data_IF_463871239370
#
_entry.id   IF_463871239370
#
_cell.length_a   1.000
_cell.length_b   1.000
_cell.length_c   1.000
_cell.angle_alpha   90.00
_cell.angle_beta   90.00
_cell.angle_gamma   90.00
#
_symmetry.space_group_name_H-M   'P 1'
#
loop_
_entity.id
_entity.type
_entity.pdbx_description
1 polymer ?
#
# COMPACT_ATOMS: atom_id res chain seq x y z
N UNK A 1 -3.93 -7.47 -5.98
CA UNK A 1 -3.73 -5.91 -5.94
C UNK A 1 -5.49 -5.69 -5.31
N UNK A 2 -5.61 -5.22 -3.89
CA UNK A 2 -7.07 -4.90 -3.65
C UNK A 2 -7.79 -3.94 -4.55
N UNK A 3 -9.31 -3.77 -4.36
CA UNK A 3 -10.11 -3.11 -5.17
C UNK A 3 -9.96 -1.29 -4.57
N UNK A 4 -9.45 -1.03 -3.48
CA UNK A 4 -8.89 -0.08 -3.35
C UNK A 4 -7.49 1.01 -3.39
N UNK A 5 -6.59 -0.19 -4.17
CA UNK A 5 -5.72 0.28 -4.74
C UNK A 5 -5.41 0.87 -6.01
N UNK A 6 -6.11 -0.33 -7.13
CA UNK A 6 -6.76 0.34 -8.22
C UNK A 6 -7.52 1.87 -8.40
N UNK A 7 -8.62 1.90 -7.31
CA UNK A 7 -9.50 3.35 -7.49
C UNK A 7 -8.17 4.56 -7.20
N UNK A 8 -7.61 4.41 -6.33
CA UNK A 8 -6.44 5.02 -5.81
C UNK A 8 -5.80 5.38 -7.42
N UNK A 9 -5.29 4.12 -7.80
CA UNK A 9 -4.74 4.80 -8.85
C UNK A 9 -4.97 5.41 -10.30
N UNK A 10 -6.11 5.01 -10.07
CA UNK A 10 -7.50 5.59 -11.41
C UNK A 10 -7.39 7.05 -10.80
N UNK A 11 -7.53 7.46 -9.63
CA UNK A 11 -7.63 9.03 -9.25
C UNK A 11 -6.27 9.80 -9.40
N UNK A 12 -5.53 8.94 -8.92
CA UNK A 12 -3.72 9.63 -9.19
C UNK A 12 -3.61 10.08 -10.88
N UNK A 13 -3.77 9.23 -11.47
CA UNK A 13 -3.81 9.22 -12.89
C UNK A 13 -4.34 10.09 -13.78
N UNK A 14 -6.01 10.40 -13.19
CA UNK A 14 -6.52 11.20 -13.93
C UNK A 14 -6.14 12.54 -12.89
N UNK A 15 -5.97 12.71 -12.03
CA UNK A 15 -4.98 13.75 -11.21
C UNK A 15 -4.00 14.62 -11.98
N UNK A 16 -2.88 13.60 -12.73
CA UNK A 16 -1.78 13.84 -13.26
C UNK A 16 -2.02 13.98 -14.72
N UNK A 17 -2.51 13.38 -15.61
CA UNK A 17 -3.32 14.29 -16.59
C UNK A 17 -3.98 15.45 -16.45
N UNK A 18 -4.51 15.99 -15.71
CA UNK A 18 -5.67 17.08 -15.23
C UNK A 18 -4.37 18.46 -15.21
N UNK A 19 -3.34 18.07 -14.34
CA UNK A 19 -1.96 18.87 -13.88
C UNK A 19 -1.29 18.76 -15.29
N UNK A 20 -1.03 18.40 -16.18
CA UNK A 20 -0.17 17.90 -17.44
C UNK A 20 -0.65 19.12 -18.09
N UNK A 21 -2.12 19.28 -18.34
CA UNK A 21 -3.29 19.88 -19.79
C UNK A 21 -3.13 21.46 -18.89
N UNK A 22 -3.06 21.65 -17.56
CA UNK A 22 -3.10 22.60 -16.74
C UNK A 22 -2.12 23.30 -16.57
N UNK A 23 -0.80 22.72 -17.26
CA UNK A 23 0.46 23.19 -17.55
C UNK A 23 0.70 23.43 -18.89
N UNK A 24 0.44 22.98 -19.74
CA UNK A 24 0.51 23.39 -21.36
C UNK A 24 -0.47 24.68 -21.17
N UNK A 25 -1.54 24.54 -20.55
CA UNK A 25 -2.48 26.07 -20.58
C UNK A 25 -1.77 27.16 -20.24
N UNK A 26 -0.98 27.42 -18.78
CA UNK A 26 -0.12 27.96 -17.92
C UNK A 26 0.73 28.18 -19.11
N UNK A 27 1.88 27.67 -19.61
CA UNK A 27 2.57 27.55 -20.52
C UNK A 27 2.38 28.49 -21.54
N UNK A 28 1.28 28.23 -22.71
CA UNK A 28 0.54 29.23 -23.46
C UNK A 28 -0.13 30.46 -23.03
N UNK A 29 -0.37 30.96 -22.00
CA UNK A 29 -0.89 31.95 -21.45
C UNK A 29 0.19 32.68 -21.05
N UNK A 30 1.66 32.05 -20.88
CA UNK A 30 2.53 32.90 -20.09
C UNK A 30 3.49 33.54 -21.46
N UNK A 31 2.86 33.06 -22.24
CA UNK A 31 3.86 33.54 -23.44
C UNK A 31 3.00 34.87 -24.06
N UNK A 32 1.72 34.99 -23.21
CA UNK A 32 1.18 36.40 -23.60
C UNK A 32 1.10 37.23 -23.13
N UNK A 33 1.58 38.73 -23.49
CA UNK A 33 1.79 39.87 -23.07
C UNK A 33 0.42 40.64 -22.76
N UNK A 34 -0.67 39.97 -23.19
CA UNK A 34 -1.91 40.18 -22.59
C UNK A 34 -2.49 40.27 -21.35
N UNK A 35 -2.71 41.97 -20.81
CA UNK A 35 -3.28 41.99 -19.46
C UNK A 35 -4.46 40.61 -19.34
N UNK A 36 -5.58 40.50 -20.29
CA UNK A 36 -6.23 39.40 -19.70
C UNK A 36 -5.77 37.98 -19.39
N UNK A 37 -4.68 37.97 -20.09
CA UNK A 37 -3.92 36.45 -20.14
C UNK A 37 -3.61 36.39 -18.90
N UNK A 38 -2.63 37.58 -18.01
CA UNK A 38 -2.13 37.39 -16.80
C UNK A 38 -3.79 37.27 -15.48
N UNK A 39 -4.81 37.48 -15.88
CA UNK A 39 -5.65 36.89 -15.11
C UNK A 39 -5.71 35.76 -15.22
N UNK A 40 -5.86 34.97 -16.41
CA UNK A 40 -6.45 33.85 -16.32
C UNK A 40 -4.80 32.70 -16.26
N UNK A 41 -3.90 33.38 -16.20
CA UNK A 41 -2.74 32.78 -15.34
C UNK A 41 -2.65 32.39 -13.95
N UNK A 42 -3.19 33.26 -13.34
CA UNK A 42 -3.68 33.32 -11.88
C UNK A 42 -4.98 32.24 -11.70
N UNK A 43 -5.75 31.98 -12.23
CA UNK A 43 -6.96 31.45 -12.60
C UNK A 43 -6.58 30.01 -12.32
N UNK A 44 -5.31 29.98 -13.82
CA UNK A 44 -4.96 28.12 -13.79
C UNK A 44 -3.97 27.93 -12.94
N UNK A 45 -3.39 28.59 -12.06
CA UNK A 45 -2.74 28.13 -10.62
C UNK A 45 -3.44 28.02 -9.31
N UNK A 46 -4.94 29.03 -9.53
CA UNK A 46 -5.69 28.36 -8.30
C UNK A 46 -6.18 26.97 -8.30
N UNK A 47 -6.49 26.66 -10.07
CA UNK A 47 -7.08 25.40 -10.18
C UNK A 47 -5.98 24.25 -10.05
N UNK A 48 -4.80 24.54 -10.38
CA UNK A 48 -3.50 23.63 -9.86
C UNK A 48 -3.15 24.06 -8.79
N UNK A 49 -3.05 24.41 -7.71
CA UNK A 49 -3.17 24.78 -6.16
C UNK A 49 -4.44 23.68 -5.74
N UNK A 50 -5.72 24.02 -6.06
CA UNK A 50 -6.77 23.34 -5.36
C UNK A 50 -6.86 21.88 -6.04
N UNK A 51 -6.19 21.26 -6.93
CA UNK A 51 -6.14 20.10 -7.70
C UNK A 51 -5.11 19.24 -6.76
N UNK A 52 -3.85 19.98 -6.93
CA UNK A 52 -2.82 19.51 -5.90
C UNK A 52 -3.18 19.11 -4.33
N UNK A 53 -3.93 19.98 -3.92
CA UNK A 53 -4.36 19.91 -2.32
C UNK A 53 -5.38 18.33 -2.50
N UNK A 54 -6.23 18.70 -3.32
CA UNK A 54 -7.15 17.74 -3.21
C UNK A 54 -6.35 16.19 -3.26
N UNK A 55 -5.62 16.07 -4.55
CA UNK A 55 -4.66 14.42 -4.99
C UNK A 55 -3.82 14.32 -3.24
N UNK A 56 -3.29 15.26 -2.87
CA UNK A 56 -2.31 15.08 -1.27
C UNK A 56 -3.53 14.69 -0.26
N UNK A 57 -4.84 15.34 -0.17
CA UNK A 57 -5.36 15.04 0.69
C UNK A 57 -5.94 13.35 0.47
N UNK A 58 -6.34 13.03 -0.85
CA UNK A 58 -6.76 11.60 -1.16
C UNK A 58 -5.53 10.59 -1.02
N UNK A 59 -4.46 10.83 -1.49
CA UNK A 59 -3.60 9.95 -1.08
C UNK A 59 -2.94 9.72 0.54
N UNK A 60 -2.83 10.90 1.28
CA UNK A 60 -2.62 11.24 2.56
C UNK A 60 -3.75 10.40 3.56
N UNK A 61 -4.81 10.47 3.34
CA UNK A 61 -5.82 9.60 4.02
C UNK A 61 -5.53 8.05 3.65
N UNK A 62 -5.55 7.60 2.57
CA UNK A 62 -5.06 6.22 1.63
C UNK A 62 -3.57 5.66 2.56
N UNK A 63 -2.48 6.58 2.97
CA UNK A 63 -1.65 5.91 3.60
C UNK A 63 -1.71 5.94 5.16
N UNK A 64 -2.94 6.98 6.11
CA UNK A 64 -3.18 6.78 7.09
C UNK A 64 -3.99 5.47 7.44
N UNK A 65 -4.52 5.39 7.02
CA UNK A 65 -5.34 3.63 6.59
C UNK A 65 -4.64 2.61 6.58
N UNK A 66 -3.59 2.49 5.70
CA UNK A 66 -2.58 0.98 5.44
C UNK A 66 -1.91 1.26 6.67
N UNK A 67 -1.17 2.61 7.54
CA UNK A 67 -0.88 2.67 8.28
C UNK A 67 -1.47 2.22 9.62
N UNK A 68 -2.64 2.48 10.42
CA UNK A 68 -3.73 2.10 11.43
C UNK A 68 -3.14 0.39 11.17
N UNK A 69 -3.68 -0.25 9.85
CA UNK A 69 -3.71 -2.17 9.20
C UNK A 69 -2.49 -2.47 9.99
N UNK A 70 -1.54 -1.60 9.39
CA UNK A 70 -0.03 -2.16 9.89
C UNK A 70 0.05 -1.97 11.64
N UNK A 71 -0.14 -1.20 12.12
CA UNK A 71 -0.11 -1.15 13.67
C UNK A 71 -0.95 -2.06 14.18
N UNK A 72 -1.96 -2.18 13.78
CA UNK A 72 -3.19 -3.48 14.04
C UNK A 72 -2.29 -4.76 14.15
N UNK A 73 -1.73 -4.97 12.56
CA UNK A 73 -1.53 -6.60 12.40
C UNK A 73 -0.08 -6.88 12.96
N UNK A 74 1.09 -5.57 13.80
CA UNK A 74 2.06 -5.38 14.40
C UNK A 74 1.61 -5.57 16.00
N UNK A 75 0.23 -4.90 16.23
CA UNK A 75 0.06 -5.48 17.82
C UNK A 75 -0.98 -6.59 17.69
N UNK A 76 -1.29 -7.24 16.94
CA UNK A 76 -2.12 -8.82 17.06
C UNK A 76 -0.20 -9.75 16.87
N UNK A 77 0.85 -9.35 16.30
CA UNK A 77 1.83 -10.13 16.40
C UNK A 77 2.46 -10.42 17.54
N UNK A 78 2.73 -9.57 18.57
CA UNK A 78 2.87 -8.99 19.52
C UNK A 78 2.45 -10.03 21.01
N UNK A 79 0.50 -9.85 20.36
CA UNK A 79 -0.23 -10.32 21.15
C UNK A 79 0.43 -12.24 21.01
N UNK A 80 0.41 -12.93 20.06
CA UNK A 80 0.55 -13.77 19.75
C UNK A 80 2.62 -14.27 20.32
N UNK A 81 3.20 -13.87 20.02
CA UNK A 81 4.64 -13.46 20.77
C UNK A 81 4.30 -14.12 22.52
N UNK A 82 3.57 -12.56 22.50
CA UNK A 82 3.18 -12.85 24.31
C UNK A 82 2.23 -14.38 24.54
N UNK A 83 1.48 -14.73 23.98
CA UNK A 83 0.95 -16.08 24.18
C UNK A 83 2.02 -16.93 23.71
N UNK A 84 2.80 -17.34 22.88
CA UNK A 84 4.46 -17.79 22.42
C UNK A 84 5.12 -18.25 23.75
N UNK A 85 5.50 -17.15 24.01
CA UNK A 85 6.55 -17.41 25.49
C UNK A 85 6.51 -18.03 26.73
N UNK A 86 4.91 -17.83 26.97
CA UNK A 86 4.56 -18.83 28.28
C UNK A 86 4.01 -20.13 28.07
N UNK A 87 4.04 -20.16 26.81
CA UNK A 87 4.03 -21.73 26.51
C UNK A 87 4.55 -22.81 25.58
N UNK A 88 5.68 -22.01 24.85
CA UNK A 88 6.15 -22.68 24.18
C UNK A 88 7.77 -21.79 23.87
N UNK A 89 8.91 -22.66 23.65
CA UNK A 89 9.82 -22.36 23.61
C UNK A 89 10.62 -22.47 22.31
N UNK A 90 11.57 -21.37 21.44
CA UNK A 90 11.31 -22.08 20.17
C UNK A 90 11.76 -23.45 19.59
N UNK A 91 12.39 -23.51 20.66
CA UNK A 91 12.85 -25.30 20.26
C UNK A 91 11.82 -25.89 20.63
N UNK A 92 10.41 -25.65 21.39
CA UNK A 92 9.60 -26.26 21.16
C UNK A 92 8.84 -26.63 20.42
N UNK A 93 8.93 -25.47 19.46
CA UNK A 93 7.93 -24.68 18.19
C UNK A 93 8.79 -25.63 16.86
N UNK A 94 9.95 -25.55 17.18
CA UNK A 94 10.75 -26.72 16.10
C UNK A 94 10.39 -27.93 16.26
N UNK A 95 10.09 -28.73 17.25
CA UNK A 95 9.99 -30.22 17.81
C UNK A 95 8.63 -30.18 17.48
N UNK A 96 7.41 -29.54 17.66
CA UNK A 96 6.21 -29.44 17.42
C UNK A 96 6.14 -29.76 15.62
N UNK A 97 7.21 -28.86 15.15
CA UNK A 97 6.84 -28.81 13.47
C UNK A 97 7.41 -30.19 12.89
N UNK A 98 8.40 -30.80 13.74
CA UNK A 98 9.19 -32.03 13.49
C UNK A 98 8.25 -32.99 13.27
N UNK A 99 7.55 -32.96 14.43
CA UNK A 99 6.34 -34.04 14.86
C UNK A 99 4.76 -33.65 13.73
N UNK A 100 4.85 -32.51 12.88
CA UNK A 100 3.98 -32.37 12.15
C UNK A 100 4.47 -32.85 10.80
N UNK A 101 5.34 -32.71 10.77
CA UNK A 101 6.20 -33.03 9.43
C UNK A 101 5.96 -34.44 9.31
N UNK A 102 6.82 -35.30 10.20
CA UNK A 102 6.51 -36.68 10.07
C UNK A 102 5.54 -36.91 10.23
N UNK A 103 4.21 -36.69 10.60
CA UNK A 103 2.38 -37.04 10.25
C UNK A 103 2.15 -36.79 9.16
N UNK A 104 2.54 -35.85 8.27
CA UNK A 104 2.24 -35.26 7.46
C UNK A 104 2.77 -36.10 5.99
N UNK A 105 4.11 -36.60 6.41
CA UNK A 105 5.41 -37.12 5.16
C UNK A 105 5.43 -38.62 6.14
N UNK A 106 4.98 -39.32 6.05
CA UNK A 106 5.27 -40.94 7.27
C UNK A 106 6.19 -41.62 6.47
N UNK A 107 7.44 -41.99 7.10
CA UNK A 107 8.35 -42.53 6.51
C UNK A 107 7.48 -44.26 5.74
N UNK A 108 8.42 -44.61 4.52
CA UNK A 108 7.38 -45.68 3.90
C UNK A 108 7.62 -46.80 4.80
N UNK A 109 6.70 -47.54 4.85
CA UNK A 109 6.75 -48.73 5.57
C UNK A 109 7.87 -49.50 5.24
N UNK A 110 8.39 -50.47 5.87
CA UNK A 110 9.54 -51.23 5.80
C UNK A 110 9.40 -52.13 5.10
N UNK A 111 9.95 -52.44 3.67
CA UNK A 111 9.87 -53.48 3.04
C UNK A 111 10.62 -54.69 3.52
N UNK A 112 9.36 -55.15 4.54
CA UNK A 112 9.69 -56.67 4.93
C UNK A 112 10.95 -57.03 3.87
N UNK A 113 11.83 -57.35 4.65
CA UNK A 113 12.60 -59.15 3.62
C UNK A 113 11.94 -59.59 3.46
N UNK A 114 11.77 -59.98 2.08
CA UNK A 114 11.12 -61.37 1.41
C UNK A 114 12.16 -62.42 1.51
N UNK A 115 12.60 -63.04 2.65
CA UNK A 115 12.89 -64.14 2.87
C UNK A 115 12.08 -65.00 1.55
#
# INVERSE_FOLDING_TARGET
MTVDTQKLRERLDKAFKRAYLLGQDYWRLADSESWADNRRSNDVQDKFDALRSETVSVAGAQVSILQDEIDRLRAIIRAIDSLRGPFMSDDDVASVWKLVDAALNPPAPPQGEKE
#
